data_IF_155747879735
#
_entry.id   IF_155747879735
#
_cell.length_a   1.000
_cell.length_b   1.000
_cell.length_c   1.000
_cell.angle_alpha   90.00
_cell.angle_beta   90.00
_cell.angle_gamma   90.00
#
_symmetry.space_group_name_H-M   'P 1'
#
loop_
_entity.id
_entity.type
_entity.pdbx_description
1 polymer ?
#
# COMPACT_ATOMS: atom_id res chain seq x y z
N UNK A 1 20.14 -25.64 -41.89
CA UNK A 1 19.34 -24.76 -41.81
C UNK A 1 18.39 -24.91 -40.09
N UNK A 2 18.63 -23.71 -39.63
CA UNK A 2 18.39 -23.63 -38.60
C UNK A 2 17.34 -21.96 -38.03
N UNK A 3 16.14 -23.15 -37.86
CA UNK A 3 15.11 -21.89 -37.70
C UNK A 3 15.32 -21.16 -36.38
N UNK A 4 15.14 -19.77 -36.61
CA UNK A 4 15.34 -18.97 -35.87
C UNK A 4 13.58 -18.71 -35.05
N UNK A 5 12.98 -18.41 -34.37
CA UNK A 5 12.14 -17.87 -33.76
C UNK A 5 11.97 -16.66 -32.99
N UNK A 6 11.97 -15.88 -33.64
CA UNK A 6 12.10 -14.21 -33.35
C UNK A 6 10.50 -14.17 -31.98
N UNK A 7 11.35 -13.97 -30.85
CA UNK A 7 10.27 -13.57 -29.86
C UNK A 7 9.83 -11.68 -29.81
N UNK A 8 8.90 -11.63 -30.37
CA UNK A 8 8.20 -10.32 -30.01
C UNK A 8 8.58 -9.65 -29.53
N UNK A 9 8.36 -9.87 -28.35
CA UNK A 9 8.49 -8.83 -27.45
C UNK A 9 9.78 -8.29 -26.73
N UNK A 10 10.64 -8.45 -27.42
CA UNK A 10 12.12 -7.61 -27.00
C UNK A 10 12.60 -6.77 -27.95
N UNK A 11 11.32 -6.31 -29.20
CA UNK A 11 11.57 -4.89 -30.31
C UNK A 11 10.78 -3.71 -29.58
N UNK A 12 10.45 -3.84 -28.96
CA UNK A 12 10.54 -1.95 -28.18
C UNK A 12 11.14 -1.70 -27.34
N UNK A 13 12.24 -2.57 -26.50
CA UNK A 13 13.38 -1.88 -25.71
C UNK A 13 13.87 -1.48 -26.43
N UNK A 14 14.46 -2.09 -27.45
CA UNK A 14 15.42 -1.94 -28.12
C UNK A 14 15.36 -0.49 -28.79
N UNK A 15 14.59 -0.23 -29.66
CA UNK A 15 14.07 1.09 -30.28
C UNK A 15 13.94 2.21 -29.54
N UNK A 16 13.46 2.44 -28.12
CA UNK A 16 13.88 3.89 -27.24
C UNK A 16 15.81 3.74 -26.84
N UNK A 17 16.05 3.17 -26.52
CA UNK A 17 17.38 3.25 -26.47
C UNK A 17 18.25 4.10 -27.37
N UNK A 18 18.19 3.53 -28.90
CA UNK A 18 18.70 4.91 -29.59
C UNK A 18 18.38 5.97 -29.50
N UNK A 19 17.08 6.39 -29.05
CA UNK A 19 17.11 7.75 -29.40
C UNK A 19 17.36 8.83 -28.37
N UNK A 20 17.73 8.44 -27.24
CA UNK A 20 18.12 9.38 -26.32
C UNK A 20 19.47 8.68 -25.96
N UNK A 21 20.63 8.98 -25.81
CA UNK A 21 21.89 8.83 -25.45
C UNK A 21 22.14 8.53 -23.62
N UNK A 22 22.91 6.95 -24.00
CA UNK A 22 23.38 6.82 -22.67
C UNK A 22 22.89 7.38 -21.05
N UNK A 23 21.78 6.92 -21.20
CA UNK A 23 21.28 6.75 -19.65
C UNK A 23 21.18 5.57 -18.91
N UNK A 24 22.12 4.95 -18.21
CA UNK A 24 22.24 3.58 -18.15
C UNK A 24 20.58 3.07 -17.50
N UNK A 25 19.77 2.51 -18.02
CA UNK A 25 18.35 2.04 -17.53
C UNK A 25 18.98 0.99 -16.06
N UNK A 26 18.78 1.92 -15.14
CA UNK A 26 19.26 0.69 -13.68
C UNK A 26 17.60 0.45 -13.89
N UNK A 27 17.20 -1.35 -14.46
CA UNK A 27 16.14 -1.87 -14.31
C UNK A 27 16.32 -1.81 -12.57
N UNK A 28 15.64 -0.95 -11.91
CA UNK A 28 15.00 -1.27 -10.88
C UNK A 28 14.22 -2.95 -10.55
N UNK A 29 14.73 -3.63 -10.52
CA UNK A 29 14.39 -4.82 -9.71
C UNK A 29 13.31 -4.48 -8.81
N UNK A 30 12.10 -4.15 -8.67
CA UNK A 30 11.51 -4.12 -7.98
C UNK A 30 10.73 -5.11 -8.10
N UNK A 31 10.79 -5.70 -7.18
CA UNK A 31 10.26 -7.19 -6.94
C UNK A 31 8.17 -6.46 -6.58
N UNK A 32 7.63 -6.95 -7.09
CA UNK A 32 6.44 -6.60 -7.26
C UNK A 32 5.86 -7.44 -5.86
N UNK A 33 5.59 -6.34 -5.29
CA UNK A 33 4.57 -6.59 -3.55
C UNK A 33 3.13 -7.05 -4.03
N UNK A 34 2.52 -7.53 -3.20
CA UNK A 34 1.04 -7.84 -2.62
C UNK A 34 0.65 -7.57 -1.23
N UNK A 35 -0.37 -5.47 -1.36
CA UNK A 35 -0.33 -4.83 -0.79
C UNK A 35 -1.78 -4.90 -0.13
N UNK A 36 -1.75 -4.89 0.87
CA UNK A 36 -3.34 -5.07 1.46
C UNK A 36 -3.24 -3.26 2.07
N UNK A 37 -3.96 -2.74 1.58
CA UNK A 37 -4.50 -1.27 1.97
C UNK A 37 -5.58 -1.12 2.19
N UNK A 38 -5.50 -0.68 3.97
CA UNK A 38 -6.60 -0.32 4.69
C UNK A 38 -7.43 1.21 4.37
N UNK A 39 -9.04 0.69 4.27
CA UNK A 39 -9.48 2.57 4.16
C UNK A 39 -10.65 1.96 4.92
N UNK A 40 -11.47 3.11 5.32
CA UNK A 40 -12.73 3.23 6.17
C UNK A 40 -13.81 2.80 4.94
N UNK A 41 -14.50 1.88 5.49
CA UNK A 41 -15.71 1.62 3.96
C UNK A 41 -16.80 2.62 4.66
N UNK A 42 -17.21 2.31 5.83
CA UNK A 42 -18.21 2.56 6.93
C UNK A 42 -18.26 4.08 7.61
N UNK A 43 -17.19 4.01 7.68
CA UNK A 43 -16.40 5.65 8.97
C UNK A 43 -16.31 6.97 7.89
N UNK A 44 -15.82 8.00 8.43
CA UNK A 44 -15.55 8.95 7.94
C UNK A 44 -14.43 9.06 6.58
N UNK A 45 -14.91 8.88 5.35
CA UNK A 45 -14.52 8.98 4.15
C UNK A 45 -13.72 10.46 3.82
N UNK A 46 -12.99 11.46 4.92
CA UNK A 46 -13.33 12.93 4.22
C UNK A 46 -11.69 12.94 3.36
N UNK A 47 -10.50 11.53 3.52
CA UNK A 47 -9.31 11.62 3.04
C UNK A 47 -9.36 10.68 1.82
N UNK A 48 -10.82 10.40 1.33
CA UNK A 48 -10.84 9.39 -0.15
C UNK A 48 -10.11 9.71 -0.85
N UNK A 49 -9.92 10.93 -1.34
CA UNK A 49 -8.49 11.30 -2.68
C UNK A 49 -6.84 10.95 -2.04
N UNK A 50 -7.07 11.64 -1.25
CA UNK A 50 -5.20 10.73 -0.54
C UNK A 50 -5.47 9.09 -0.67
N UNK A 51 -6.11 8.12 -0.06
CA UNK A 51 -6.23 6.97 0.16
C UNK A 51 -6.12 6.58 -1.64
N UNK A 52 -6.91 7.52 -2.46
CA UNK A 52 -6.88 6.53 -4.01
C UNK A 52 -5.82 6.90 -4.88
N UNK A 53 -4.80 8.63 -3.98
CA UNK A 53 -3.76 8.30 -4.60
C UNK A 53 -2.48 7.58 -4.26
N UNK A 54 -2.42 6.89 -2.96
CA UNK A 54 -1.15 6.25 -2.63
C UNK A 54 -1.78 4.64 -3.34
N UNK A 55 -3.08 4.76 -3.57
CA UNK A 55 -3.05 3.06 -3.83
C UNK A 55 -2.83 3.54 -5.79
N UNK A 56 -2.73 4.27 -6.63
CA UNK A 56 -2.43 4.66 -7.73
C UNK A 56 -1.07 4.93 -7.55
N UNK A 57 -0.29 5.11 -7.08
CA UNK A 57 1.37 4.95 -6.71
C UNK A 57 1.81 4.12 -6.73
N UNK A 58 1.04 3.26 -5.99
CA UNK A 58 1.40 1.32 -5.04
C UNK A 58 1.21 0.71 -6.95
N UNK A 59 0.46 0.85 -7.38
CA UNK A 59 -0.27 0.10 -8.58
C UNK A 59 0.35 0.62 -10.03
N UNK A 60 0.95 1.98 -9.67
CA UNK A 60 1.68 2.56 -11.21
C UNK A 60 3.16 2.19 -10.75
N UNK A 61 3.48 1.79 -9.41
CA UNK A 61 4.65 0.98 -9.42
C UNK A 61 5.18 -0.34 -9.15
N UNK A 62 3.96 -0.93 -10.22
CA UNK A 62 3.82 -2.71 -10.22
C UNK A 62 3.32 -3.50 -9.17
N UNK A 63 3.17 -2.87 -7.78
CA UNK A 63 2.32 -4.03 -6.90
C UNK A 63 0.88 -4.15 -7.15
N UNK A 64 0.70 -4.82 -6.38
CA UNK A 64 -0.72 -5.57 -6.79
C UNK A 64 -1.42 -5.12 -5.57
N UNK A 65 -2.50 -4.34 -5.18
CA UNK A 65 -3.06 -3.86 -4.23
C UNK A 65 -4.61 -4.58 -4.00
N UNK A 66 -4.52 -5.60 -3.02
CA UNK A 66 -5.49 -6.58 -2.57
C UNK A 66 -6.81 -6.18 -2.34
N UNK A 67 -6.66 -4.80 -2.06
CA UNK A 67 -8.17 -4.11 -1.48
C UNK A 67 -8.34 -3.39 -1.99
N UNK A 68 -7.92 -3.21 -3.37
CA UNK A 68 -8.31 -1.72 -4.16
C UNK A 68 -9.66 -0.92 -4.18
N UNK A 69 -10.46 -1.98 -4.37
CA UNK A 69 -12.02 -1.68 -4.13
C UNK A 69 -12.50 -1.28 -3.12
N UNK A 70 -12.19 -0.57 -1.70
CA UNK A 70 -12.11 0.21 -0.41
C UNK A 70 -11.77 1.44 -0.94
N UNK A 71 -11.42 2.22 -2.24
CA UNK A 71 -10.88 3.60 -2.66
C UNK A 71 -12.38 3.61 -3.63
N UNK A 72 -12.51 2.83 -4.15
CA UNK A 72 -14.11 2.93 -5.12
C UNK A 72 -15.48 3.48 -4.17
N UNK A 73 -16.25 4.50 -5.24
CA UNK A 73 -16.73 5.28 -4.47
C UNK A 73 -18.59 3.94 -3.69
N UNK A 74 -18.45 2.92 -4.47
CA UNK A 74 -19.31 2.10 -4.19
C UNK A 74 -18.56 0.58 -3.31
N UNK A 75 -18.06 0.94 -2.81
CA UNK A 75 -17.27 0.39 -1.83
C UNK A 75 -18.34 -0.81 -0.48
N UNK A 76 -19.14 0.41 -0.30
CA UNK A 76 -20.36 0.30 0.79
C UNK A 76 -21.21 -0.50 -0.10
N UNK A 77 -21.53 -0.32 -0.80
CA UNK A 77 -22.77 -1.40 -1.46
C UNK A 77 -21.99 -2.21 -1.55
N UNK A 78 -21.06 -2.31 -2.37
CA UNK A 78 -20.32 -3.90 -2.77
C UNK A 78 -20.14 -4.95 -1.83
N UNK A 79 -19.59 -4.47 -0.72
CA UNK A 79 -19.75 -5.09 0.84
C UNK A 79 -20.98 -5.54 1.25
N UNK A 80 -21.79 -4.84 0.85
CA UNK A 80 -23.42 -5.80 1.21
C UNK A 80 -23.98 -6.72 0.77
N UNK A 81 -23.09 -7.33 -0.79
CA UNK A 81 -23.87 -8.09 -1.27
C UNK A 81 -23.32 -9.45 -0.57
N UNK A 82 -22.33 -9.27 0.02
CA UNK A 82 -21.70 -10.57 0.12
C UNK A 82 -22.06 -10.61 2.14
N UNK A 83 -21.62 -11.72 2.48
CA UNK A 83 -22.03 -12.04 4.07
C UNK A 83 -21.02 -11.30 4.65
N UNK A 84 -20.93 -10.79 5.89
CA UNK A 84 -20.05 -10.57 6.73
C UNK A 84 -19.13 -11.68 7.16
N UNK A 85 -19.55 -13.14 7.08
CA UNK A 85 -18.28 -14.01 7.57
C UNK A 85 -17.41 -14.45 5.72
N UNK A 86 -18.22 -14.31 4.79
CA UNK A 86 -17.42 -13.97 3.04
C UNK A 86 -16.61 -12.71 3.17
N UNK A 87 -16.81 -11.60 3.72
CA UNK A 87 -15.65 -11.06 4.11
C UNK A 87 -14.24 -10.76 5.02
N UNK A 88 -15.11 -11.64 5.75
CA UNK A 88 -13.87 -12.07 7.15
C UNK A 88 -13.17 -12.87 6.18
N UNK A 89 -13.53 -14.03 5.89
CA UNK A 89 -13.01 -14.50 5.39
C UNK A 89 -11.56 -14.43 4.02
N UNK A 90 -12.46 -13.55 3.03
CA UNK A 90 -11.82 -12.90 2.36
C UNK A 90 -10.73 -11.83 2.88
N UNK A 91 -11.08 -11.11 3.57
CA UNK A 91 -9.69 -10.20 4.28
C UNK A 91 -8.80 -10.94 5.29
N UNK A 92 -9.01 -11.73 5.40
CA UNK A 92 -8.33 -12.66 6.41
C UNK A 92 -7.10 -13.74 5.88
N UNK A 93 -7.22 -14.13 4.30
CA UNK A 93 -7.10 -14.59 3.68
C UNK A 93 -5.56 -13.26 3.20
N UNK A 94 -5.87 -12.40 2.36
CA UNK A 94 -5.53 -11.30 2.02
C UNK A 94 -4.48 -10.65 3.20
N UNK A 95 -5.10 -10.28 4.38
CA UNK A 95 -3.59 -9.85 5.19
C UNK A 95 -2.43 -11.51 5.36
N UNK A 96 -3.06 -12.51 5.25
CA UNK A 96 -1.99 -13.36 5.57
C UNK A 96 -1.15 -13.36 4.04
N UNK A 97 -1.70 -12.98 2.72
CA UNK A 97 -0.87 -13.25 1.26
C UNK A 97 -0.62 -12.14 1.07
N UNK A 98 -1.00 -11.09 2.06
CA UNK A 98 0.31 -9.73 1.88
C UNK A 98 1.65 -9.66 2.18
N UNK A 99 2.07 -8.95 1.63
CA UNK A 99 3.59 -8.70 2.15
C UNK A 99 4.24 -7.63 3.26
N UNK A 100 2.70 -6.44 2.87
CA UNK A 100 2.83 -5.31 2.77
C UNK A 100 1.71 -4.55 3.24
N UNK A 101 1.20 -4.26 4.85
CA UNK A 101 -0.02 -3.57 5.59
C UNK A 101 -0.12 -2.45 5.21
N UNK A 102 -0.66 -0.98 4.01
CA UNK A 102 -0.73 0.17 4.21
C UNK A 102 -2.38 0.23 5.00
N UNK A 103 -2.02 1.31 5.54
CA UNK A 103 -3.64 2.37 5.88
C UNK A 103 -4.14 3.33 6.37
N UNK A 104 -4.87 4.35 5.90
CA UNK A 104 -5.05 5.48 6.21
C UNK A 104 -6.08 5.67 7.13
N UNK A 105 -5.66 6.15 8.20
CA UNK A 105 -6.82 5.79 9.59
C UNK A 105 -7.08 6.97 9.96
N UNK A 106 -7.35 8.01 9.28
CA UNK A 106 -7.89 9.08 10.07
C UNK A 106 -9.68 9.14 10.09
N UNK A 107 -10.20 8.22 9.27
CA UNK A 107 -11.78 7.84 9.78
C UNK A 107 -11.17 6.78 10.45
N UNK A 108 -12.29 6.80 11.96
CA UNK A 108 -12.42 6.11 12.17
C UNK A 108 -13.02 4.29 11.77
N UNK A 109 -12.41 3.49 12.08
CA UNK A 109 -12.80 2.17 11.65
C UNK A 109 -12.27 0.90 12.80
N UNK A 110 -13.13 -0.03 13.45
CA UNK A 110 -12.87 -0.76 13.93
C UNK A 110 -12.37 -2.06 13.26
N UNK A 111 -12.41 -2.31 11.64
CA UNK A 111 -11.92 -3.02 11.18
C UNK A 111 -10.52 -2.72 10.21
N UNK A 112 -10.39 -1.60 10.37
CA UNK A 112 -8.50 -1.27 10.69
C UNK A 112 -8.43 -1.82 11.40
N UNK A 113 -8.41 -1.27 12.92
CA UNK A 113 -7.97 -1.41 13.92
C UNK A 113 -7.64 -3.01 14.57
N UNK A 114 -8.58 -4.12 13.91
CA UNK A 114 -8.67 -5.57 14.37
C UNK A 114 -7.36 -6.03 13.54
N UNK A 115 -7.87 -5.50 11.91
CA UNK A 115 -7.00 -5.24 11.13
C UNK A 115 -5.08 -5.81 11.39
N UNK A 116 -5.03 -4.84 11.70
CA UNK A 116 -3.63 -4.34 11.94
C UNK A 116 -3.03 -4.95 13.32
N UNK A 117 -3.75 -5.11 14.50
CA UNK A 117 -3.82 -5.85 15.48
C UNK A 117 -3.28 -7.04 15.41
N UNK A 118 -4.00 -7.88 14.17
CA UNK A 118 -3.96 -9.33 13.79
C UNK A 118 -2.85 -9.41 13.57
N UNK A 119 -2.30 -8.45 12.44
CA UNK A 119 -0.80 -8.51 11.58
C UNK A 119 -0.09 -8.63 12.18
N UNK A 120 0.14 -7.45 12.93
CA UNK A 120 1.15 -7.36 14.09
C UNK A 120 1.39 -8.22 14.83
N UNK A 121 0.23 -8.73 15.44
CA UNK A 121 0.15 -9.82 16.68
C UNK A 121 0.67 -10.76 15.98
N UNK A 122 0.50 -11.67 14.54
CA UNK A 122 0.72 -12.69 14.17
C UNK A 122 1.53 -13.07 13.01
N UNK A 123 2.16 -11.82 12.43
CA UNK A 123 3.06 -12.17 11.27
C UNK A 123 4.40 -10.98 12.26
N UNK A 124 5.72 -11.21 11.04
CA UNK A 124 6.70 -10.16 10.92
C UNK A 124 6.37 -9.37 9.98
N UNK A 125 5.16 -9.22 9.46
CA UNK A 125 5.01 -8.01 8.02
C UNK A 125 4.95 -6.60 8.85
N UNK A 126 5.51 -5.75 8.09
CA UNK A 126 5.21 -4.22 8.57
C UNK A 126 3.66 -3.86 8.11
N UNK A 127 3.44 -2.37 9.07
CA UNK A 127 2.34 -1.70 8.89
C UNK A 127 2.49 -0.16 8.88
N UNK A 128 2.03 0.37 7.60
CA UNK A 128 2.38 1.78 7.68
C UNK A 128 0.87 2.26 7.97
N UNK A 129 1.01 3.10 8.75
CA UNK A 129 -0.41 4.15 8.81
C UNK A 129 -0.15 5.45 8.94
N UNK A 130 -1.06 5.77 8.17
CA UNK A 130 -1.47 7.77 7.55
C UNK A 130 -2.37 7.64 8.65
N UNK A 131 -2.37 9.30 8.82
CA UNK A 131 -2.99 10.00 9.49
C UNK A 131 -3.07 11.66 9.52
N UNK A 132 -4.01 12.22 9.41
CA UNK A 132 -3.95 13.60 9.12
C UNK A 132 -3.91 14.46 10.64
N UNK A 133 -2.33 14.93 10.92
CA UNK A 133 -2.60 15.72 12.40
C UNK A 133 -3.17 16.89 12.58
N UNK A 134 -4.10 17.35 11.92
CA UNK A 134 -5.62 17.86 12.95
C UNK A 134 -6.52 17.00 13.25
N UNK A 135 -6.37 16.58 13.19
CA UNK A 135 -7.12 14.93 13.76
C UNK A 135 -6.80 14.03 14.74
N UNK A 136 -5.29 14.24 14.98
CA UNK A 136 -4.95 13.11 15.56
C UNK A 136 -5.79 12.68 16.90
N UNK A 137 -6.21 14.17 17.59
CA UNK A 137 -6.72 13.80 19.06
C UNK A 137 -8.23 12.68 18.65
N UNK A 138 -8.53 12.47 17.51
CA UNK A 138 -9.66 11.84 17.36
C UNK A 138 -9.54 10.44 16.94
N UNK A 139 -8.45 10.20 17.19
CA UNK A 139 -7.84 8.87 16.35
C UNK A 139 -7.92 7.85 17.51
N UNK A 140 -7.78 6.74 17.69
CA UNK A 140 -7.93 5.82 18.60
C UNK A 140 -6.24 5.96 19.01
N UNK A 141 -6.37 6.04 20.66
CA UNK A 141 -5.10 6.32 21.06
C UNK A 141 -4.31 5.06 21.20
N UNK A 142 -5.25 3.59 21.16
CA UNK A 142 -4.04 2.75 20.51
C UNK A 142 -3.59 2.46 18.81
N UNK A 143 -4.08 3.23 18.24
CA UNK A 143 -3.64 3.55 16.73
C UNK A 143 -2.37 4.80 17.27
N UNK A 144 -2.61 5.76 17.69
CA UNK A 144 -1.53 6.85 17.72
C UNK A 144 0.01 6.67 18.57
N UNK A 145 -0.57 5.60 19.85
CA UNK A 145 0.30 5.29 20.59
C UNK A 145 0.96 3.92 20.48
N UNK A 146 1.20 3.24 19.18
CA UNK A 146 1.40 2.14 19.16
C UNK A 146 2.89 2.20 18.60
N UNK A 147 3.50 1.25 18.99
CA UNK A 147 4.88 1.20 19.44
C UNK A 147 5.66 -0.09 18.94
N UNK A 148 4.78 -0.59 18.20
CA UNK A 148 5.34 -1.87 17.92
C UNK A 148 6.57 -1.46 16.96
N UNK A 149 7.43 -2.28 17.00
CA UNK A 149 8.93 -2.40 16.07
C UNK A 149 7.97 -2.39 14.41
N UNK A 150 7.88 -2.83 14.35
CA UNK A 150 6.59 -3.58 12.87
C UNK A 150 5.83 -2.13 12.38
N UNK A 151 5.63 -1.23 13.13
CA UNK A 151 4.89 -0.50 13.01
C UNK A 151 5.17 0.60 12.98
N UNK A 152 4.92 1.72 11.49
CA UNK A 152 5.37 3.11 11.26
C UNK A 152 4.27 3.83 11.11
N UNK A 153 4.32 5.24 12.21
CA UNK A 153 2.99 5.95 12.48
C UNK A 153 3.57 7.15 11.27
N UNK A 154 2.79 7.78 10.43
CA UNK A 154 2.89 8.42 9.79
C UNK A 154 2.54 9.42 9.47
N UNK A 155 1.97 10.76 10.10
CA UNK A 155 1.69 11.92 10.16
C UNK A 155 1.49 12.92 9.08
N UNK A 156 0.52 13.43 8.84
CA UNK A 156 0.73 14.29 7.45
C UNK A 156 -0.28 15.16 7.80
N UNK A 157 0.47 16.39 7.27
CA UNK A 157 -0.50 17.96 7.11
C UNK A 157 -1.22 18.05 5.63
N UNK A 158 -0.86 17.11 5.06
CA UNK A 158 -1.22 17.56 3.03
C UNK A 158 -0.81 16.18 2.31
N UNK A 159 -1.53 16.06 0.82
CA UNK A 159 -1.51 15.01 0.34
C UNK A 159 -0.53 14.96 -0.30
N UNK A 160 0.48 15.71 -0.59
CA UNK A 160 1.49 15.65 -1.18
C UNK A 160 2.92 15.01 -0.12
N UNK A 161 2.55 14.98 1.22
CA UNK A 161 3.53 14.37 1.70
C UNK A 161 3.45 12.89 2.18
N UNK A 162 2.39 12.84 1.81
CA UNK A 162 1.99 11.01 1.99
C UNK A 162 2.83 10.45 0.43
N UNK A 163 2.30 11.15 -0.72
CA UNK A 163 2.79 11.11 -2.09
C UNK A 163 4.13 11.10 -1.50
N UNK A 164 4.91 11.92 -1.02
CA UNK A 164 6.61 11.60 -1.36
C UNK A 164 7.19 10.70 -0.26
N UNK A 165 6.19 10.49 0.84
CA UNK A 165 6.81 9.15 1.30
C UNK A 165 6.87 8.07 0.86
N UNK A 166 5.26 7.85 0.27
CA UNK A 166 4.96 6.59 -0.60
C UNK A 166 6.22 6.34 -1.64
N UNK A 167 6.47 7.52 -2.32
CA UNK A 167 7.58 7.81 -3.80
C UNK A 167 9.03 6.99 -3.04
N UNK A 168 9.30 7.93 -2.38
CA UNK A 168 10.49 7.48 -1.45
C UNK A 168 10.90 6.28 -0.93
N UNK A 169 9.98 5.88 0.01
CA UNK A 169 9.58 4.79 0.21
C UNK A 169 9.72 3.19 -1.24
N UNK A 170 9.45 3.33 -2.56
CA UNK A 170 8.90 2.88 -3.50
C UNK A 170 10.74 2.94 -4.12
N UNK A 171 11.54 4.17 -4.26
CA UNK A 171 12.41 4.38 -4.76
C UNK A 171 13.72 3.65 -4.47
N UNK A 172 13.39 3.43 -2.61
CA UNK A 172 15.08 3.32 -2.08
C UNK A 172 14.93 1.86 -1.88
N UNK A 173 13.88 1.25 -2.41
CA UNK A 173 14.10 -0.66 -2.47
C UNK A 173 13.53 -1.14 -0.93
N UNK A 174 13.24 -2.14 -1.26
CA UNK A 174 13.45 -3.07 0.34
C UNK A 174 13.90 -1.87 1.25
N UNK A 175 15.18 -2.18 1.10
CA UNK A 175 15.83 -1.32 2.20
C UNK A 175 15.55 -0.64 2.82
N UNK A 176 15.04 0.45 2.20
CA UNK A 176 13.71 1.90 2.91
C UNK A 176 12.86 1.52 3.77
N UNK A 177 12.04 0.74 3.37
CA UNK A 177 11.41 0.11 4.56
C UNK A 177 11.85 -1.03 5.55
N UNK A 178 13.30 -1.07 5.61
CA UNK A 178 14.15 -1.98 6.38
C UNK A 178 14.93 -1.02 7.74
N UNK A 179 15.25 -0.05 6.74
CA UNK A 179 16.12 0.96 8.06
C UNK A 179 15.11 1.61 8.12
N UNK A 180 13.57 1.93 8.35
CA UNK A 180 12.62 2.71 8.84
C UNK A 180 12.43 1.71 10.74
N UNK A 181 12.55 0.50 10.18
CA UNK A 181 12.46 -0.92 11.57
C UNK A 181 13.78 -0.21 12.56
N UNK A 182 14.86 0.04 12.35
CA UNK A 182 16.33 -0.07 12.91
C UNK A 182 16.50 1.45 13.72
N UNK A 183 15.82 2.54 13.46
CA UNK A 183 16.34 3.25 14.36
C UNK A 183 15.14 3.78 15.57
N UNK A 184 15.13 2.76 16.36
CA UNK A 184 14.31 3.28 17.63
C UNK A 184 15.17 2.47 19.27
#
# INVERSE_FOLDING_TARGET
MANVTTDAHLGEAYLWTLYHGSSSLMLLDTTSMKIYFGFTVAGNRATIETARRVVQLLEGAGHEVLTRHLVDDNAWERDRLITPQEIFARDMKWLQECDLFIAEVSGSSSGIGFETGYLLGSSHKKAILFFRCEIEKSISLLITGNTHPNCTLVPYGNENEVENFVRDSLSSGSSHFEAMAGSA
#
